data_IF_266322183267
#
_entry.id   IF_266322183267
#
_cell.length_a   1.000
_cell.length_b   1.000
_cell.length_c   1.000
_cell.angle_alpha   90.00
_cell.angle_beta   90.00
_cell.angle_gamma   90.00
#
_symmetry.space_group_name_H-M   'P 1'
#
loop_
_entity.id
_entity.type
_entity.pdbx_description
1 polymer ?
#
# COMPACT_ATOMS: atom_id res chain seq x y z
N UNK A 1 52.87 -33.38 -1.81
CA UNK A 1 52.49 -32.01 -1.92
C UNK A 1 51.28 -32.24 -1.94
N UNK A 2 49.99 -32.35 -1.61
CA UNK A 2 48.58 -32.33 -2.23
C UNK A 2 48.11 -31.28 -2.18
N UNK A 3 47.55 -30.84 -3.75
CA UNK A 3 47.20 -29.63 -3.81
C UNK A 3 45.58 -29.31 -3.14
N UNK A 4 45.24 -29.09 -2.71
CA UNK A 4 43.70 -28.78 -2.27
C UNK A 4 42.96 -28.37 -3.67
N UNK A 5 41.92 -28.63 -3.29
CA UNK A 5 40.68 -28.29 -4.64
C UNK A 5 40.82 -26.86 -4.06
N UNK A 6 40.45 -25.35 -4.67
CA UNK A 6 39.58 -24.31 -4.17
C UNK A 6 38.47 -24.41 -4.11
N UNK A 7 37.65 -24.36 -2.61
CA UNK A 7 36.52 -24.37 -2.27
C UNK A 7 35.60 -23.67 -3.22
N UNK A 8 34.46 -24.76 -3.63
CA UNK A 8 33.74 -23.69 -4.95
C UNK A 8 32.47 -23.45 -4.08
N UNK A 9 31.72 -21.83 -4.06
CA UNK A 9 30.93 -21.86 -3.25
C UNK A 9 29.35 -22.58 -3.84
N UNK A 10 28.16 -22.30 -3.67
CA UNK A 10 27.03 -23.07 -3.51
C UNK A 10 26.11 -22.23 -5.06
N UNK A 11 26.71 -20.53 -5.10
CA UNK A 11 26.40 -20.01 -6.45
C UNK A 11 26.93 -20.35 -7.23
N UNK A 12 28.59 -20.29 -7.39
CA UNK A 12 28.86 -20.94 -8.41
C UNK A 12 28.55 -22.54 -9.35
N UNK A 13 28.11 -23.04 -8.58
CA UNK A 13 27.51 -24.02 -9.03
C UNK A 13 26.19 -24.40 -9.65
N UNK A 14 25.35 -23.04 -9.55
CA UNK A 14 24.11 -22.94 -10.79
C UNK A 14 24.72 -22.45 -11.79
N UNK A 15 25.48 -22.29 -12.51
CA UNK A 15 25.92 -22.61 -13.69
C UNK A 15 26.46 -23.50 -14.41
N UNK A 16 25.83 -24.47 -14.96
CA UNK A 16 25.83 -26.03 -15.34
C UNK A 16 27.17 -25.83 -16.50
N UNK A 17 28.66 -26.23 -15.31
CA UNK A 17 29.77 -26.46 -16.57
C UNK A 17 29.41 -27.70 -18.06
N UNK A 18 29.51 -27.09 -19.09
CA UNK A 18 28.86 -27.69 -20.24
C UNK A 18 30.17 -28.97 -20.47
N UNK A 19 29.02 -29.88 -20.46
CA UNK A 19 29.71 -31.42 -20.37
C UNK A 19 30.93 -31.30 -21.56
N UNK A 20 30.65 -30.88 -22.95
CA UNK A 20 30.95 -31.08 -24.30
C UNK A 20 32.17 -30.60 -25.07
N UNK A 21 32.62 -29.56 -23.90
CA UNK A 21 33.86 -28.99 -23.97
C UNK A 21 34.26 -27.88 -22.93
N UNK A 22 35.15 -28.19 -22.07
CA UNK A 22 35.77 -27.54 -21.27
C UNK A 22 35.98 -26.23 -21.50
N UNK A 23 35.24 -24.90 -21.68
CA UNK A 23 35.64 -23.95 -22.36
C UNK A 23 36.88 -23.06 -21.30
N UNK A 24 38.15 -22.99 -21.66
CA UNK A 24 39.03 -22.28 -20.83
C UNK A 24 39.14 -21.44 -19.53
N UNK A 25 39.30 -21.28 -18.83
CA UNK A 25 38.44 -20.75 -17.29
C UNK A 25 38.48 -19.34 -17.43
N UNK A 26 39.52 -18.61 -18.23
CA UNK A 26 39.20 -17.06 -18.66
C UNK A 26 38.08 -16.57 -19.42
N UNK A 27 37.86 -17.48 -20.46
CA UNK A 27 36.38 -17.43 -21.57
C UNK A 27 35.02 -17.59 -20.48
N UNK A 28 35.07 -18.67 -20.03
CA UNK A 28 34.41 -19.17 -19.01
C UNK A 28 34.00 -17.93 -17.87
N UNK A 29 34.72 -17.04 -17.23
CA UNK A 29 34.72 -16.27 -16.69
C UNK A 29 34.40 -14.95 -17.06
N UNK A 30 34.56 -14.54 -18.30
CA UNK A 30 34.43 -13.82 -18.83
C UNK A 30 32.81 -13.43 -19.45
N UNK A 31 32.05 -14.29 -19.57
CA UNK A 31 31.17 -14.83 -19.84
C UNK A 31 30.62 -14.72 -18.78
N UNK A 32 30.39 -15.37 -17.64
CA UNK A 32 29.86 -15.31 -16.13
C UNK A 32 29.87 -13.46 -16.00
N UNK A 33 30.69 -12.76 -16.08
CA UNK A 33 31.46 -11.30 -15.75
C UNK A 33 29.68 -10.66 -16.61
N UNK A 34 30.00 -10.95 -17.70
CA UNK A 34 29.07 -9.94 -19.24
C UNK A 34 27.27 -10.74 -18.96
N UNK A 35 27.38 -11.96 -18.31
CA UNK A 35 25.74 -12.08 -17.99
C UNK A 35 25.74 -11.41 -16.13
N UNK A 36 26.26 -11.48 -15.62
CA UNK A 36 26.05 -10.59 -14.03
C UNK A 36 25.52 -9.19 -14.67
N UNK A 37 26.51 -8.63 -15.21
CA UNK A 37 26.33 -7.39 -15.60
C UNK A 37 25.12 -7.25 -16.34
N UNK A 38 24.90 -7.87 -17.31
CA UNK A 38 23.19 -8.08 -17.70
C UNK A 38 22.42 -8.11 -17.05
N UNK A 39 22.30 -8.76 -16.29
CA UNK A 39 21.48 -9.33 -15.17
C UNK A 39 21.20 -7.98 -13.94
N UNK A 40 22.06 -7.15 -13.91
CA UNK A 40 22.39 -6.08 -13.17
C UNK A 40 21.59 -5.04 -13.72
N UNK A 41 21.76 -5.07 -14.75
CA UNK A 41 21.31 -3.46 -15.87
C UNK A 41 19.71 -3.96 -15.59
N UNK A 42 19.21 -5.14 -15.94
CA UNK A 42 17.74 -5.31 -15.95
C UNK A 42 17.07 -5.14 -14.29
N UNK A 43 18.34 -5.71 -13.43
CA UNK A 43 17.71 -5.43 -12.09
C UNK A 43 17.27 -3.29 -11.92
N UNK A 44 17.86 -2.98 -11.94
CA UNK A 44 18.53 -1.70 -11.81
C UNK A 44 17.15 -0.49 -12.51
N UNK A 45 16.83 -1.25 -14.45
CA UNK A 45 15.92 -0.72 -14.71
C UNK A 45 14.69 -0.91 -14.36
N UNK A 46 14.39 -2.12 -13.82
CA UNK A 46 13.15 -2.78 -13.24
C UNK A 46 12.79 -2.36 -11.75
N UNK A 47 14.15 -2.04 -10.59
CA UNK A 47 13.67 -1.16 -9.84
C UNK A 47 13.47 0.44 -10.11
N UNK A 48 14.23 0.75 -11.37
CA UNK A 48 14.06 2.44 -11.67
C UNK A 48 12.82 2.37 -12.26
N UNK A 49 11.68 1.31 -12.94
CA UNK A 49 10.25 1.48 -13.54
C UNK A 49 9.59 1.19 -11.81
N UNK A 50 9.68 -0.04 -11.19
CA UNK A 50 8.93 0.09 -10.23
C UNK A 50 9.12 1.38 -9.04
N UNK A 51 10.18 2.13 -9.07
CA UNK A 51 10.18 3.40 -8.48
C UNK A 51 9.32 4.64 -8.66
N UNK A 52 9.76 4.76 -10.30
CA UNK A 52 9.01 5.86 -11.00
C UNK A 52 7.19 5.92 -10.87
N UNK A 53 7.03 4.45 -10.98
CA UNK A 53 5.44 3.70 -11.02
C UNK A 53 4.81 4.15 -9.75
N UNK A 54 5.61 4.08 -8.52
CA UNK A 54 4.97 4.60 -7.23
C UNK A 54 5.50 6.20 -6.93
N UNK A 55 6.47 6.57 -7.17
CA UNK A 55 6.40 8.12 -7.49
C UNK A 55 5.32 8.87 -7.92
N UNK A 56 4.84 8.12 -9.09
CA UNK A 56 3.56 9.20 -10.33
C UNK A 56 2.63 8.83 -9.27
N UNK A 57 2.20 7.57 -8.38
CA UNK A 57 1.10 7.17 -7.79
C UNK A 57 1.01 7.89 -6.67
N UNK A 58 2.20 7.63 -5.81
CA UNK A 58 2.67 9.05 -4.67
C UNK A 58 1.54 10.39 -5.51
N UNK A 59 0.61 10.52 -3.98
CA UNK A 59 0.05 12.18 -4.62
C UNK A 59 0.94 12.93 -3.93
N UNK A 60 1.51 13.73 -5.33
CA UNK A 60 2.03 14.99 -4.84
C UNK A 60 1.56 15.60 -3.85
N UNK A 61 1.96 15.79 -2.56
CA UNK A 61 1.10 17.20 -2.05
C UNK A 61 1.38 18.14 -2.04
N UNK A 62 0.53 18.74 -3.11
CA UNK A 62 1.11 20.29 -3.34
C UNK A 62 1.46 20.68 -1.91
N UNK A 63 2.07 21.62 -2.02
CA UNK A 63 2.68 22.39 -1.23
C UNK A 63 1.83 23.58 -0.65
N UNK A 64 1.58 23.27 1.09
CA UNK A 64 0.86 24.28 1.47
C UNK A 64 0.83 25.65 1.61
N UNK A 65 0.09 26.98 1.30
CA UNK A 65 0.32 27.72 1.70
C UNK A 65 -0.07 28.22 3.19
N UNK A 66 1.05 28.88 3.97
CA UNK A 66 1.00 29.80 5.38
C UNK A 66 -0.52 30.08 5.03
N UNK A 67 -1.79 30.35 5.73
CA UNK A 67 -3.54 30.76 5.97
C UNK A 67 -3.88 29.71 5.44
N UNK A 68 -3.38 28.64 4.16
CA UNK A 68 -4.43 27.84 3.80
C UNK A 68 -5.18 27.38 4.81
N UNK A 69 -6.69 26.43 4.23
CA UNK A 69 -7.56 25.84 5.42
C UNK A 69 -7.48 24.60 4.71
N UNK A 70 -7.46 23.24 6.11
CA UNK A 70 -7.13 22.39 5.78
C UNK A 70 -7.99 21.25 7.26
N UNK A 71 -8.28 19.84 6.35
CA UNK A 71 -8.83 18.92 6.86
C UNK A 71 -7.42 17.92 7.55
N UNK A 72 -7.79 17.92 9.14
CA UNK A 72 -6.40 16.74 9.52
C UNK A 72 -7.18 15.40 9.84
N UNK A 73 -6.39 14.17 9.76
CA UNK A 73 -6.99 13.14 9.79
C UNK A 73 -6.55 13.07 11.58
N UNK A 74 -7.99 12.53 11.99
CA UNK A 74 -7.41 12.34 13.85
C UNK A 74 -8.13 10.96 14.00
N UNK A 75 -7.99 10.56 15.31
CA UNK A 75 -8.14 9.18 15.38
C UNK A 75 -9.16 10.04 16.94
N UNK A 76 -10.16 10.06 16.30
CA UNK A 76 -11.46 10.60 17.39
C UNK A 76 -12.34 9.14 18.89
N UNK A 77 -12.35 9.78 19.88
CA UNK A 77 -12.93 8.84 20.74
C UNK A 77 -13.91 9.51 21.45
N UNK A 78 -15.60 9.08 21.05
CA UNK A 78 -16.30 9.72 21.86
C UNK A 78 -17.36 9.24 22.31
N UNK A 79 -17.32 9.00 23.46
CA UNK A 79 -18.46 8.06 24.18
C UNK A 79 -19.40 8.16 23.44
N UNK A 80 -20.00 6.87 24.03
CA UNK A 80 -21.55 6.68 23.25
C UNK A 80 -21.20 6.26 22.03
N UNK A 81 -20.78 6.16 20.61
CA UNK A 81 -20.03 6.25 19.43
C UNK A 81 -19.35 5.65 18.93
N UNK A 82 -19.62 4.57 18.21
CA UNK A 82 -18.52 3.49 17.53
C UNK A 82 -17.72 4.77 16.69
N UNK A 83 -16.37 3.61 16.25
CA UNK A 83 -15.15 4.43 15.17
C UNK A 83 -16.11 5.08 14.16
N UNK A 84 -16.64 3.89 13.43
CA UNK A 84 -17.35 4.10 11.81
C UNK A 84 -17.88 5.46 12.02
N UNK A 85 -19.01 5.90 13.08
CA UNK A 85 -19.66 6.76 12.78
C UNK A 85 -19.01 8.77 13.51
N UNK A 86 -17.56 8.47 13.10
CA UNK A 86 -16.34 9.13 13.32
C UNK A 86 -16.09 9.89 12.13
N UNK A 87 -16.15 10.90 12.28
CA UNK A 87 -15.48 12.09 11.25
C UNK A 87 -13.62 11.15 10.89
N UNK A 88 -12.98 10.93 9.64
CA UNK A 88 -11.73 10.52 9.76
C UNK A 88 -11.16 11.89 9.53
N UNK A 89 -11.35 12.83 9.17
CA UNK A 89 -10.54 14.30 8.76
C UNK A 89 -11.56 15.26 9.65
N UNK A 90 -10.74 16.07 10.40
CA UNK A 90 -11.47 16.84 11.59
C UNK A 90 -11.25 17.93 10.90
N UNK A 91 -12.22 19.07 10.93
CA UNK A 91 -12.00 20.77 10.96
C UNK A 91 -11.50 21.50 9.67
N UNK A 92 -11.90 22.71 9.39
CA UNK A 92 -11.15 23.65 8.92
C UNK A 92 -10.38 23.97 10.19
N UNK A 93 -8.51 23.51 9.63
CA UNK A 93 -7.97 23.84 10.26
C UNK A 93 -6.72 25.33 9.46
N UNK A 94 -5.92 26.32 9.94
CA UNK A 94 -5.13 26.89 9.37
C UNK A 94 -3.46 27.01 9.42
N UNK A 95 -3.03 26.69 8.24
CA UNK A 95 -1.87 26.14 8.39
C UNK A 95 -1.11 27.66 8.71
N UNK A 96 -0.34 27.34 10.03
CA UNK A 96 1.15 28.20 10.12
C UNK A 96 2.36 28.90 9.47
N UNK A 97 2.64 27.58 9.77
CA UNK A 97 3.77 27.20 8.91
C UNK A 97 4.57 26.18 8.42
N UNK A 98 5.27 25.90 7.80
CA UNK A 98 5.92 24.88 7.27
C UNK A 98 7.45 24.62 8.05
N UNK A 99 6.71 23.53 8.82
CA UNK A 99 8.32 23.02 9.64
C UNK A 99 8.91 22.62 9.17
N UNK A 100 9.02 21.49 8.55
CA UNK A 100 9.52 20.51 7.67
C UNK A 100 8.96 20.60 6.25
N UNK A 101 9.25 19.76 5.24
CA UNK A 101 8.81 19.56 3.66
C UNK A 101 7.84 18.55 3.59
N UNK A 102 7.79 17.58 4.98
CA UNK A 102 7.03 16.95 5.07
C UNK A 102 5.77 17.03 5.76
N UNK A 103 6.25 18.16 7.20
CA UNK A 103 5.70 18.99 8.19
C UNK A 103 4.95 20.16 8.44
N UNK A 104 3.35 20.48 8.61
CA UNK A 104 2.78 21.51 8.77
C UNK A 104 2.40 21.88 9.89
N UNK A 105 2.83 22.98 10.73
CA UNK A 105 2.47 23.35 12.19
C UNK A 105 0.68 24.01 11.01
N UNK A 106 -0.25 23.44 12.60
CA UNK A 106 -1.84 23.47 12.03
C UNK A 106 -2.43 24.35 13.43
N UNK A 107 -2.83 25.41 12.97
CA UNK A 107 -3.90 25.32 14.55
C UNK A 107 -5.35 25.72 14.22
N UNK A 108 -6.21 26.26 14.81
CA UNK A 108 -7.46 26.29 15.06
C UNK A 108 -7.58 27.55 14.22
N UNK A 109 -8.42 27.68 13.21
CA UNK A 109 -9.74 29.16 12.68
C UNK A 109 -9.62 30.28 13.90
N UNK A 110 -9.17 31.46 13.29
CA UNK A 110 -8.89 32.38 14.13
C UNK A 110 -10.33 33.03 15.24
N UNK A 111 -11.79 32.69 14.17
CA UNK A 111 -12.89 32.58 14.40
C UNK A 111 -13.37 31.23 16.01
N UNK A 112 -12.21 30.69 15.47
CA UNK A 112 -12.72 29.65 16.80
C UNK A 112 -11.70 29.63 18.31
N UNK A 113 -10.45 30.68 18.16
CA UNK A 113 -9.69 30.73 18.87
C UNK A 113 -10.21 31.15 20.72
N UNK A 114 -10.22 30.41 21.62
CA UNK A 114 -10.69 31.06 23.05
C UNK A 114 -9.27 31.65 23.85
N UNK A 115 -9.44 32.56 24.39
CA UNK A 115 -8.18 33.05 24.81
C UNK A 115 -7.14 31.87 25.59
N UNK A 116 -7.82 30.92 25.70
CA UNK A 116 -7.37 29.90 26.78
C UNK A 116 -7.47 28.24 25.67
N UNK A 117 -8.07 28.12 25.22
CA UNK A 117 -8.23 27.10 24.55
C UNK A 117 -8.20 27.48 23.21
N UNK A 118 -7.07 27.28 22.08
CA UNK A 118 -6.57 26.87 21.15
C UNK A 118 -5.35 25.78 20.78
N UNK A 119 -6.16 24.69 19.79
CA UNK A 119 -5.62 23.45 19.54
C UNK A 119 -4.18 24.20 18.57
N UNK A 120 -2.58 23.81 18.54
CA UNK A 120 -1.82 24.09 17.53
C UNK A 120 -1.01 22.94 17.74
N UNK A 121 -0.76 22.05 16.61
CA UNK A 121 -0.11 21.06 16.56
C UNK A 121 0.80 21.02 15.21
N UNK A 122 1.42 20.06 15.20
CA UNK A 122 2.25 19.30 14.18
C UNK A 122 1.18 18.37 13.58
N UNK A 123 1.03 18.36 12.10
CA UNK A 123 0.18 17.59 11.29
C UNK A 123 1.38 17.30 9.78
N UNK A 124 1.56 16.19 9.78
CA UNK A 124 2.53 15.41 8.43
C UNK A 124 1.51 15.50 7.51
N UNK A 125 2.11 16.09 6.17
CA UNK A 125 1.50 16.05 4.61
C UNK A 125 0.19 14.98 4.42
N UNK A 126 0.40 13.64 4.63
CA UNK A 126 -0.05 12.19 4.38
C UNK A 126 -1.75 12.41 5.68
N UNK A 127 -1.37 13.35 6.26
CA UNK A 127 -2.93 13.22 7.21
C UNK A 127 -3.78 15.00 7.05
N UNK A 128 -3.24 15.34 6.09
CA UNK A 128 -3.54 16.75 5.80
C UNK A 128 -4.28 16.59 4.32
N UNK A 129 -5.73 17.04 3.97
CA UNK A 129 -6.63 17.45 2.85
C UNK A 129 -6.45 18.84 2.77
N UNK A 130 -6.50 19.53 1.57
CA UNK A 130 -7.44 20.51 1.22
C UNK A 130 -8.48 20.41 1.92
N UNK A 131 -9.03 21.73 2.37
CA UNK A 131 -10.56 22.05 3.15
C UNK A 131 -11.00 22.85 1.38
N UNK A 132 -12.21 22.30 0.91
CA UNK A 132 -13.16 22.89 0.19
C UNK A 132 -14.01 23.36 0.90
N UNK A 133 -14.78 24.70 0.45
CA UNK A 133 -15.46 25.21 1.11
C UNK A 133 -16.65 24.93 0.20
N UNK A 134 -18.02 24.99 0.53
CA UNK A 134 -18.94 25.11 0.03
C UNK A 134 -19.34 26.19 -0.71
N UNK A 135 -19.54 25.91 -1.91
CA UNK A 135 -19.62 27.13 -2.50
C UNK A 135 -21.24 27.56 -2.69
N UNK A 136 -21.85 28.66 -1.61
CA UNK A 136 -23.56 28.69 -1.57
C UNK A 136 -23.75 28.58 -2.73
N UNK A 137 -24.07 28.13 -3.40
CA UNK A 137 -25.19 27.90 -4.78
C UNK A 137 -26.29 28.58 -3.80
N UNK A 138 -26.73 30.04 -4.07
CA UNK A 138 -28.05 30.29 -3.48
C UNK A 138 -28.83 29.71 -4.86
N UNK A 139 -29.83 28.50 -4.37
CA UNK A 139 -30.86 27.97 -4.89
C UNK A 139 -31.72 29.19 -4.82
N UNK A 140 -31.78 29.85 -6.19
CA UNK A 140 -32.87 30.44 -6.04
C UNK A 140 -33.80 29.50 -6.50
N UNK A 141 -35.07 29.66 -6.04
CA UNK A 141 -35.83 29.20 -5.85
C UNK A 141 -36.70 29.60 -7.27
N UNK A 142 -36.88 29.22 -7.99
CA UNK A 142 -37.50 29.26 -8.92
C UNK A 142 -39.16 29.52 -8.31
N UNK A 143 -39.95 30.72 -8.16
CA UNK A 143 -40.89 30.94 -7.52
C UNK A 143 -41.79 30.11 -9.11
N UNK A 144 -42.35 29.07 -8.31
CA UNK A 144 -43.41 28.04 -9.52
C UNK A 144 -44.91 29.04 -9.57
N UNK A 145 -44.57 29.84 -10.23
CA UNK A 145 -46.11 30.67 -11.14
C UNK A 145 -46.62 29.48 -11.68
N UNK A 146 -47.34 29.24 -10.94
CA UNK A 146 -48.54 28.29 -11.50
C UNK A 146 -49.30 29.20 -12.73
N UNK A 147 -49.03 28.99 -14.06
CA UNK A 147 -49.79 28.84 -15.55
C UNK A 147 -50.27 27.93 -15.72
N UNK A 148 -51.46 27.48 -15.66
CA UNK A 148 -51.36 26.38 -15.95
C UNK A 148 -52.04 26.72 -17.52
N UNK A 149 -51.32 25.81 -18.72
CA UNK A 149 -51.38 25.87 -20.18
C UNK A 149 -51.53 24.01 -20.40
N UNK A 150 -52.54 23.91 -20.60
CA UNK A 150 -52.99 22.34 -21.03
C UNK A 150 -52.19 22.80 -22.47
N UNK A 151 -51.60 21.60 -22.60
CA UNK A 151 -51.17 21.48 -24.44
C UNK A 151 -51.07 20.28 -24.38
N UNK A 152 -51.64 18.99 -24.98
CA UNK A 152 -51.67 17.75 -25.34
C UNK A 152 -50.85 17.26 -26.35
N UNK A 153 -50.93 16.06 -26.36
CA UNK A 153 -50.28 15.34 -27.48
C UNK A 153 -48.91 15.62 -28.43
N UNK A 154 -47.87 14.22 -28.08
CA UNK A 154 -47.75 13.28 -29.00
C UNK A 154 -46.65 11.63 -28.85
N UNK A 155 -47.21 10.75 -28.74
CA UNK A 155 -46.20 9.63 -28.82
C UNK A 155 -45.58 9.55 -30.34
N UNK A 156 -44.85 9.09 -30.20
CA UNK A 156 -43.78 8.01 -31.62
C UNK A 156 -42.46 7.54 -30.79
N UNK A 157 -42.65 6.24 -31.11
CA UNK A 157 -41.04 5.64 -31.06
C UNK A 157 -40.79 5.67 -32.52
N UNK A 158 -39.68 5.68 -32.11
CA UNK A 158 -38.77 5.06 -33.80
C UNK A 158 -37.65 4.20 -32.70
N UNK A 159 -37.10 2.77 -33.09
CA UNK A 159 -35.88 2.06 -32.85
C UNK A 159 -34.54 2.55 -33.70
N UNK A 160 -33.82 2.37 -33.87
CA UNK A 160 -32.36 1.53 -34.10
C UNK A 160 -31.35 2.12 -33.51
N UNK A 161 -30.55 0.99 -33.70
CA UNK A 161 -29.12 1.36 -33.32
C UNK A 161 -28.08 0.35 -32.64
N UNK A 162 -28.31 -0.67 -32.88
CA UNK A 162 -26.90 -1.66 -33.77
C UNK A 162 -25.72 -1.99 -32.56
N UNK A 163 -26.20 -3.34 -31.84
CA UNK A 163 -24.82 -4.08 -32.00
C UNK A 163 -23.47 -3.60 -31.38
N UNK A 164 -22.36 -4.91 -30.41
CA UNK A 164 -21.24 -5.55 -30.35
C UNK A 164 -21.42 -5.92 -29.18
N UNK A 165 -21.80 -7.17 -28.98
CA UNK A 165 -21.16 -8.51 -28.33
C UNK A 165 -19.83 -8.52 -28.96
N UNK A 166 -18.73 -8.84 -27.98
CA UNK A 166 -17.63 -9.47 -28.07
C UNK A 166 -17.07 -10.25 -26.95
N UNK A 167 -17.34 -11.10 -26.67
CA UNK A 167 -16.71 -12.50 -26.16
C UNK A 167 -15.48 -12.48 -25.80
N UNK A 168 -15.11 -12.52 -24.74
CA UNK A 168 -13.93 -13.64 -24.24
C UNK A 168 -12.86 -14.48 -25.37
N UNK A 169 -11.59 -14.34 -24.18
CA UNK A 169 -11.69 -15.60 -23.46
C UNK A 169 -10.46 -15.34 -22.14
N UNK A 170 -11.23 -16.42 -21.25
CA UNK A 170 -10.84 -17.08 -20.07
C UNK A 170 -9.50 -17.34 -20.61
N UNK A 171 -8.02 -17.09 -20.11
CA UNK A 171 -6.98 -17.55 -20.02
C UNK A 171 -6.77 -18.73 -19.09
N UNK A 172 -7.01 -20.19 -19.33
CA UNK A 172 -6.50 -21.09 -18.22
C UNK A 172 -4.98 -21.22 -17.57
N UNK A 173 -5.03 -21.48 -16.60
CA UNK A 173 -3.58 -21.48 -15.70
C UNK A 173 -3.85 -23.14 -15.87
N UNK A 174 -2.42 -23.94 -16.37
CA UNK A 174 -2.13 -25.44 -15.91
C UNK A 174 -1.96 -25.60 -14.82
N UNK A 175 -3.03 -26.07 -13.53
CA UNK A 175 -2.06 -27.13 -12.13
C UNK A 175 -0.93 -27.97 -12.99
N UNK A 176 0.00 -27.84 -12.55
CA UNK A 176 0.82 -29.08 -12.74
C UNK A 176 1.31 -29.11 -11.22
N UNK A 177 1.06 -30.38 -10.25
CA UNK A 177 1.34 -31.41 -9.47
C UNK A 177 2.59 -31.45 -9.74
N UNK A 178 3.50 -31.58 -8.55
CA UNK A 178 5.12 -32.16 -8.07
C UNK A 178 5.22 -32.42 -6.79
N UNK A 179 5.00 -33.62 -6.90
CA UNK A 179 5.34 -34.68 -5.48
C UNK A 179 6.40 -34.63 -4.65
N UNK A 180 6.34 -34.49 -3.69
CA UNK A 180 7.90 -34.21 -2.82
C UNK A 180 7.87 -35.43 -2.18
N UNK A 181 9.29 -36.35 -2.22
CA UNK A 181 9.38 -37.60 -1.57
C UNK A 181 9.54 -37.19 -0.17
N UNK A 182 9.58 -38.11 0.70
CA UNK A 182 10.29 -37.90 2.11
C UNK A 182 11.43 -38.00 2.44
N UNK A 183 11.93 -37.74 3.32
CA UNK A 183 13.43 -37.48 3.15
C UNK A 183 13.18 -37.00 5.41
N UNK A 184 14.07 -37.46 6.11
CA UNK A 184 13.49 -38.00 7.25
C UNK A 184 14.85 -37.18 7.86
N UNK A 185 14.42 -36.50 8.92
CA UNK A 185 15.37 -35.14 9.67
C UNK A 185 14.93 -35.53 11.02
N UNK A 186 15.75 -36.06 12.10
CA UNK A 186 16.00 -36.00 13.36
C UNK A 186 15.63 -34.54 14.16
N UNK A 187 14.43 -34.14 14.68
CA UNK A 187 14.76 -33.04 15.46
C UNK A 187 14.89 -33.19 17.16
N UNK A 188 15.69 -32.45 17.55
CA UNK A 188 15.69 -32.66 19.01
C UNK A 188 14.63 -32.65 19.91
N UNK A 189 14.51 -33.22 20.91
CA UNK A 189 13.18 -32.87 21.84
C UNK A 189 13.22 -31.76 22.18
N UNK A 190 12.68 -30.57 22.41
CA UNK A 190 12.48 -29.53 22.97
C UNK A 190 11.27 -28.88 24.18
N UNK A 191 11.57 -29.45 25.13
CA UNK A 191 10.63 -29.29 26.56
C UNK A 191 10.04 -28.00 26.19
N UNK A 192 8.67 -28.10 26.21
CA UNK A 192 7.79 -27.18 26.53
C UNK A 192 7.84 -26.10 27.71
N UNK A 193 8.69 -24.68 27.28
CA UNK A 193 8.75 -23.47 28.25
C UNK A 193 7.50 -23.39 29.11
N UNK A 194 7.71 -23.02 30.24
CA UNK A 194 6.90 -22.96 31.40
C UNK A 194 6.17 -21.58 31.36
N UNK A 195 5.18 -21.16 31.89
CA UNK A 195 4.71 -19.94 32.10
C UNK A 195 4.88 -18.76 32.49
N UNK A 196 6.00 -17.79 31.72
CA UNK A 196 6.85 -17.02 32.86
C UNK A 196 6.09 -15.80 33.01
N UNK A 197 6.26 -15.29 34.43
CA UNK A 197 5.98 -13.98 34.99
C UNK A 197 6.65 -12.61 35.16
N UNK A 198 5.92 -11.82 33.92
CA UNK A 198 6.81 -10.62 34.00
C UNK A 198 6.17 -9.66 35.14
N UNK A 199 7.41 -8.87 35.47
CA UNK A 199 7.77 -8.11 36.22
C UNK A 199 6.45 -7.02 37.36
N UNK A 200 5.34 -6.98 36.05
CA UNK A 200 4.11 -6.11 35.86
C UNK A 200 3.25 -7.36 36.71
N UNK A 201 3.47 -8.42 36.90
CA UNK A 201 2.30 -9.62 37.26
C UNK A 201 1.72 -10.16 36.17
N UNK A 202 1.88 -10.13 34.88
CA UNK A 202 0.95 -10.41 33.75
C UNK A 202 1.66 -12.28 33.09
N UNK A 203 1.01 -13.36 33.35
CA UNK A 203 1.93 -14.33 32.59
C UNK A 203 1.78 -14.32 31.17
N UNK A 204 2.15 -14.59 31.03
CA UNK A 204 2.29 -14.71 29.34
C UNK A 204 2.33 -16.27 28.83
N UNK A 205 1.33 -16.82 28.02
CA UNK A 205 1.05 -18.36 27.52
C UNK A 205 2.10 -18.23 26.10
N UNK A 206 2.21 -19.30 25.46
CA UNK A 206 2.74 -19.46 24.43
C UNK A 206 1.47 -19.65 23.23
N UNK A 207 1.95 -18.77 22.12
CA UNK A 207 1.35 -19.63 20.92
C UNK A 207 1.05 -20.72 20.91
N UNK A 208 -0.82 -20.76 20.62
CA UNK A 208 -1.37 -21.83 20.45
C UNK A 208 -1.27 -22.48 19.19
N UNK A 209 -0.46 -22.28 18.34
CA UNK A 209 -0.46 -23.23 17.22
C UNK A 209 1.28 -24.31 17.32
N UNK A 210 1.36 -24.35 18.35
CA UNK A 210 2.31 -26.18 18.25
C UNK A 210 1.59 -27.36 18.50
N UNK A 211 0.56 -27.38 19.08
CA UNK A 211 -0.23 -28.54 19.84
C UNK A 211 -0.48 -29.28 18.22
N UNK A 212 -0.34 -29.35 17.24
CA UNK A 212 -1.31 -29.81 16.46
C UNK A 212 -0.25 -30.93 15.82
N UNK A 213 0.94 -31.84 16.27
CA UNK A 213 2.14 -32.42 15.28
C UNK A 213 2.37 -33.90 15.96
N UNK A 214 1.28 -33.98 16.80
CA UNK A 214 1.01 -35.79 17.67
C UNK A 214 0.19 -36.94 17.29
N UNK A 215 -0.02 -36.07 16.01
CA UNK A 215 -1.56 -37.63 15.51
C UNK A 215 -1.49 -37.06 14.38
N UNK A 216 -0.40 -37.71 13.32
CA UNK A 216 -0.65 -38.39 12.21
C UNK A 216 0.48 -39.42 12.41
#
# INVERSE_FOLDING_TARGET
>A
MVYGRRPVMAQENKFPWPPERPEPYGIFARRVAEMREAARHKIVEKQKKGKDRVDRSRRVTQDLCVGELVLVRRKLIKKGKTKKFLPKFVGPFQVVKKLCETTYLVEDLPARRKKKQFRRFNAHVCQIRRFHTREDVEWEAEEDSDTEEEEESSESEEENGVVNNTEEPVENLPSVAVSEAVGEENEPEVQPREAEKTRSGRKSRPPRWHNNYALH
#
